data_IF_300857543321
#
_entry.id   IF_300857543321
#
_cell.length_a   1.000
_cell.length_b   1.000
_cell.length_c   1.000
_cell.angle_alpha   90.00
_cell.angle_beta   90.00
_cell.angle_gamma   90.00
#
_symmetry.space_group_name_H-M   'P 1'
#
loop_
_entity.id
_entity.type
_entity.pdbx_description
1 polymer ?
#
# COMPACT_ATOMS: atom_id res chain seq x y z
N UNK A 1 -57.19 20.47 5.11
CA UNK A 1 -56.41 19.15 4.25
C UNK A 1 -55.48 20.01 3.06
N UNK A 2 -54.17 19.19 3.95
CA UNK A 2 -52.54 19.78 2.61
C UNK A 2 -51.66 19.83 3.93
N UNK A 3 -51.42 18.82 4.37
CA UNK A 3 -50.18 18.70 5.35
C UNK A 3 -48.96 17.78 4.78
N UNK A 4 -49.23 16.90 3.52
CA UNK A 4 -48.10 15.64 3.64
C UNK A 4 -46.94 15.95 2.22
N UNK A 5 -47.15 17.45 2.29
CA UNK A 5 -46.03 17.68 0.67
C UNK A 5 -44.91 17.64 1.15
N UNK A 6 -44.80 18.97 2.16
CA UNK A 6 -43.44 19.10 2.96
C UNK A 6 -42.29 18.45 3.64
N UNK A 7 -43.04 17.33 4.28
CA UNK A 7 -42.15 16.36 4.73
C UNK A 7 -41.13 15.50 4.18
N UNK A 8 -41.90 15.20 2.71
CA UNK A 8 -41.76 14.07 1.84
C UNK A 8 -40.42 15.44 0.96
N UNK A 9 -40.56 16.45 0.70
CA UNK A 9 -39.84 17.29 -0.08
C UNK A 9 -38.61 17.46 0.29
N UNK A 10 -38.37 17.52 1.76
CA UNK A 10 -37.53 17.29 2.70
C UNK A 10 -36.85 15.86 2.98
N UNK A 11 -37.05 15.13 2.94
CA UNK A 11 -36.26 13.91 2.75
C UNK A 11 -35.67 13.83 1.34
N UNK A 12 -36.54 14.24 0.22
CA UNK A 12 -36.10 13.67 -0.64
C UNK A 12 -34.66 14.69 -1.11
N UNK A 13 -34.67 16.15 -0.51
CA UNK A 13 -33.47 16.78 -0.35
C UNK A 13 -32.57 16.28 -0.20
N UNK A 14 -32.64 15.80 1.30
CA UNK A 14 -31.68 15.01 2.51
C UNK A 14 -31.37 13.80 1.72
N UNK A 15 -31.85 12.88 1.08
CA UNK A 15 -31.11 11.86 0.14
C UNK A 15 -30.07 12.28 -0.92
N UNK A 16 -30.58 13.63 -1.85
CA UNK A 16 -30.38 13.60 -3.00
C UNK A 16 -28.85 14.01 -2.48
N UNK A 17 -28.58 15.12 -1.19
CA UNK A 17 -27.65 15.95 -0.90
C UNK A 17 -26.99 14.87 -0.12
N UNK A 18 -26.95 13.62 0.78
CA UNK A 18 -26.50 11.90 0.86
C UNK A 18 -25.80 11.75 0.15
N UNK A 19 -26.35 11.40 -1.04
CA UNK A 19 -25.89 10.48 -2.40
C UNK A 19 -24.67 11.53 -3.29
N UNK A 20 -24.81 12.61 -3.26
CA UNK A 20 -23.82 14.29 -3.85
C UNK A 20 -22.58 13.66 -2.96
N UNK A 21 -22.77 13.78 -1.63
CA UNK A 21 -21.70 13.96 -0.76
C UNK A 21 -20.76 12.37 -0.52
N UNK A 22 -21.21 11.31 -0.61
CA UNK A 22 -21.10 10.19 -1.01
C UNK A 22 -20.24 9.86 -2.30
N UNK A 23 -20.74 10.32 -3.45
CA UNK A 23 -20.53 10.18 -4.57
C UNK A 23 -18.86 11.00 -4.82
N UNK A 24 -19.30 12.31 -3.90
CA UNK A 24 -17.77 13.50 -3.86
C UNK A 24 -16.49 12.52 -3.17
N UNK A 25 -16.76 11.89 -1.70
CA UNK A 25 -15.98 11.30 -1.39
C UNK A 25 -15.92 10.01 -1.43
N UNK A 26 -16.44 8.90 -2.27
CA UNK A 26 -16.29 7.95 -3.19
C UNK A 26 -14.74 8.38 -4.29
N UNK A 27 -15.09 9.68 -4.96
CA UNK A 27 -14.38 10.17 -6.26
C UNK A 27 -13.09 10.37 -5.57
N UNK A 28 -13.26 11.53 -4.54
CA UNK A 28 -11.88 11.80 -3.67
C UNK A 28 -10.83 10.45 -3.38
N UNK A 29 -11.39 9.53 -2.88
CA UNK A 29 -10.57 8.95 -2.24
C UNK A 29 -9.93 7.89 -3.33
N UNK A 30 -11.07 7.45 -4.52
CA UNK A 30 -10.49 6.43 -5.91
C UNK A 30 -9.09 7.64 -6.35
N UNK A 31 -9.56 8.96 -6.47
CA UNK A 31 -8.17 9.90 -7.28
C UNK A 31 -7.54 9.72 -6.27
N UNK A 32 -7.14 9.78 -4.87
CA UNK A 32 -6.24 10.12 -4.10
C UNK A 32 -5.11 8.52 -4.29
N UNK A 33 -5.96 7.42 -3.90
CA UNK A 33 -4.86 6.27 -4.04
C UNK A 33 -4.76 5.74 -5.80
N UNK A 34 -5.05 6.44 -6.97
CA UNK A 34 -4.38 6.07 -8.00
C UNK A 34 -3.02 7.65 -8.22
N UNK A 35 -3.39 8.17 -7.26
CA UNK A 35 -2.57 9.60 -7.61
C UNK A 35 -1.34 8.57 -6.42
N UNK A 36 -1.41 8.46 -5.47
CA UNK A 36 -0.72 7.87 -4.45
C UNK A 36 0.23 6.40 -5.23
N UNK A 37 -0.68 5.65 -5.74
CA UNK A 37 -0.27 4.46 -6.72
C UNK A 37 0.86 4.48 -7.80
N UNK A 38 0.43 6.22 -8.57
CA UNK A 38 1.33 6.31 -9.20
C UNK A 38 2.98 7.28 -9.07
N UNK A 39 2.61 7.92 -7.80
CA UNK A 39 4.11 8.59 -7.30
C UNK A 39 4.64 7.14 -6.76
N UNK A 40 4.23 6.58 -6.16
CA UNK A 40 4.68 5.06 -5.89
C UNK A 40 5.49 4.71 -7.20
N UNK A 41 4.89 4.46 -8.12
CA UNK A 41 5.83 3.74 -9.22
C UNK A 41 6.76 4.85 -9.63
N UNK A 42 6.43 5.68 -9.78
CA UNK A 42 7.28 6.53 -10.40
C UNK A 42 8.71 6.83 -9.44
N UNK A 43 8.67 7.11 -8.08
CA UNK A 43 9.56 6.80 -6.76
C UNK A 43 10.63 5.78 -7.11
N UNK A 44 9.61 4.24 -6.84
CA UNK A 44 10.44 2.76 -7.35
C UNK A 44 11.15 2.78 -8.55
N UNK A 45 10.37 3.08 -9.33
CA UNK A 45 10.56 2.73 -10.85
C UNK A 45 10.28 1.11 -10.64
N UNK A 46 8.80 1.25 -10.45
CA UNK A 46 8.44 -0.39 -10.38
C UNK A 46 6.51 -0.23 -10.65
N UNK A 47 6.04 -0.89 -11.26
CA UNK A 47 5.38 -2.37 -11.07
C UNK A 47 4.02 -2.45 -10.33
N UNK A 48 3.30 -1.71 -9.26
CA UNK A 48 2.85 -2.35 -8.44
C UNK A 48 2.08 -3.55 -8.71
N UNK A 49 1.17 -3.95 -9.63
CA UNK A 49 0.60 -4.40 -10.55
C UNK A 49 1.19 -6.11 -10.16
N UNK A 50 2.61 -6.32 -10.65
CA UNK A 50 2.93 -7.42 -10.35
C UNK A 50 3.43 -7.84 -8.88
N UNK A 51 3.90 -6.91 -8.34
CA UNK A 51 4.20 -7.08 -6.66
C UNK A 51 2.84 -8.65 -6.03
N UNK A 52 1.67 -8.91 -6.01
CA UNK A 52 1.31 -9.95 -4.86
C UNK A 52 1.71 -11.00 -5.47
N UNK A 53 2.40 -11.44 -6.64
CA UNK A 53 2.90 -12.73 -7.22
C UNK A 53 4.25 -12.46 -6.51
N UNK A 54 5.11 -11.66 -6.73
CA UNK A 54 6.04 -11.93 -6.58
C UNK A 54 6.38 -11.85 -5.20
N UNK A 55 5.37 -11.31 -3.98
CA UNK A 55 5.70 -11.54 -2.41
C UNK A 55 5.41 -13.26 -2.42
N UNK A 56 4.64 -13.94 -2.70
CA UNK A 56 4.52 -14.96 -3.04
C UNK A 56 5.33 -15.93 -2.96
N UNK A 57 5.94 -15.67 -4.53
CA UNK A 57 7.42 -16.79 -5.13
C UNK A 57 8.71 -16.00 -4.14
N UNK A 58 8.41 -15.19 -3.75
CA UNK A 58 9.95 -15.08 -2.94
C UNK A 58 9.54 -15.53 -1.22
N UNK A 59 8.17 -15.85 -0.96
CA UNK A 59 8.07 -16.26 0.22
C UNK A 59 7.91 -14.93 1.29
N UNK A 60 7.50 -13.58 0.78
CA UNK A 60 7.61 -12.75 2.01
C UNK A 60 6.31 -12.85 2.70
N UNK A 61 4.75 -13.54 2.27
CA UNK A 61 3.51 -13.83 3.06
C UNK A 61 4.05 -14.40 4.22
N UNK A 62 4.94 -14.84 4.05
CA UNK A 62 5.21 -16.27 5.15
C UNK A 62 5.97 -15.81 6.69
N UNK A 63 6.77 -14.56 6.32
CA UNK A 63 7.13 -13.50 7.05
C UNK A 63 6.46 -12.72 7.42
N UNK A 64 6.52 -12.03 6.48
CA UNK A 64 5.46 -10.81 7.09
C UNK A 64 3.69 -10.55 6.56
N UNK A 65 3.19 -9.56 7.39
CA UNK A 65 1.98 -9.02 7.00
C UNK A 65 2.08 -8.24 6.15
N UNK A 66 1.40 -8.42 5.03
CA UNK A 66 1.21 -7.43 3.38
C UNK A 66 -0.41 -6.93 3.68
N UNK A 67 -1.04 -5.74 3.58
CA UNK A 67 -1.98 -5.51 3.02
C UNK A 67 -2.22 -5.60 2.06
N UNK A 68 -3.51 -6.08 1.36
CA UNK A 68 -4.08 -6.56 0.08
C UNK A 68 -3.43 -7.66 -0.66
N UNK A 69 -2.30 -8.70 0.03
CA UNK A 69 -1.99 -10.07 -0.40
C UNK A 69 -2.84 -11.13 0.32
N UNK A 70 -3.64 -11.82 -0.48
CA UNK A 70 -4.25 -12.90 0.46
C UNK A 70 -3.02 -13.78 0.92
N UNK A 71 -3.55 -14.19 2.33
CA UNK A 71 -2.74 -15.12 2.93
C UNK A 71 -1.55 -14.37 3.44
N UNK A 72 -1.13 -13.29 3.49
CA UNK A 72 0.18 -12.65 3.74
C UNK A 72 -0.14 -11.84 4.96
N UNK A 73 0.02 -13.28 6.25
CA UNK A 73 -0.23 -12.78 7.87
C UNK A 73 0.88 -13.33 8.78
N UNK A 74 2.22 -13.31 8.05
CA UNK A 74 3.21 -13.44 8.66
C UNK A 74 3.84 -12.92 9.63
N UNK A 75 3.76 -13.34 11.35
CA UNK A 75 4.63 -12.55 12.31
C UNK A 75 6.48 -12.46 12.51
N UNK A 76 6.86 -13.09 11.65
CA UNK A 76 8.50 -12.98 11.69
C UNK A 76 8.70 -11.77 11.52
N UNK A 77 8.54 -11.18 10.39
CA UNK A 77 8.88 -9.68 10.54
C UNK A 77 7.95 -8.95 10.80
N UNK A 78 8.44 -7.51 10.96
CA UNK A 78 7.30 -6.39 11.14
C UNK A 78 6.32 -6.76 10.02
N UNK A 79 5.09 -5.77 10.47
CA UNK A 79 3.73 -5.70 9.37
C UNK A 79 4.57 -4.62 8.10
N UNK A 80 4.28 -4.83 6.84
CA UNK A 80 4.65 -3.97 6.16
C UNK A 80 3.49 -2.77 5.64
N UNK A 81 2.97 -2.62 6.68
CA UNK A 81 1.99 -1.51 6.36
C UNK A 81 2.53 -0.26 6.46
N UNK A 82 2.04 0.95 5.78
CA UNK A 82 2.36 2.03 5.51
C UNK A 82 3.84 2.54 5.77
N UNK A 83 4.75 1.39 5.20
CA UNK A 83 6.18 1.08 4.95
C UNK A 83 6.41 3.01 4.78
N UNK A 84 5.76 3.56 3.18
CA UNK A 84 6.45 5.27 3.32
C UNK A 84 6.19 6.61 4.17
N UNK A 85 5.55 5.63 5.41
CA UNK A 85 5.52 6.58 6.46
C UNK A 85 6.58 6.08 7.30
N UNK A 86 7.21 5.53 7.73
CA UNK A 86 8.20 5.11 8.55
C UNK A 86 9.48 6.00 7.73
N UNK A 87 10.16 6.44 9.50
CA UNK A 87 11.84 6.88 8.77
C UNK A 87 12.48 6.29 8.23
N UNK A 88 12.07 4.81 9.38
CA UNK A 88 13.43 3.88 8.93
C UNK A 88 13.18 2.51 7.92
N UNK A 89 14.13 1.75 7.60
CA UNK A 89 13.98 0.41 7.33
C UNK A 89 14.47 -0.25 8.20
N UNK A 90 13.58 -1.56 8.87
CA UNK A 90 14.59 -2.28 9.98
C UNK A 90 15.25 -1.85 11.22
N UNK A 91 15.13 -0.65 10.95
CA UNK A 91 16.08 0.34 11.86
C UNK A 91 17.40 0.91 12.02
N UNK A 92 17.82 0.12 10.57
CA UNK A 92 19.36 0.44 10.12
C UNK A 92 19.40 1.78 9.21
N UNK A 93 18.37 1.91 7.82
CA UNK A 93 18.78 2.88 7.25
C UNK A 93 17.45 4.09 6.99
N UNK A 94 18.04 5.11 6.74
CA UNK A 94 16.44 5.73 5.96
C UNK A 94 15.82 5.05 4.68
N UNK A 95 14.67 5.66 5.33
CA UNK A 95 13.68 5.46 4.62
C UNK A 95 13.20 6.01 2.93
N UNK A 96 14.27 6.01 1.94
CA UNK A 96 13.34 6.03 0.55
C UNK A 96 13.24 4.88 -0.25
N UNK A 97 12.74 5.32 -1.68
CA UNK A 97 11.94 4.10 -2.35
C UNK A 97 13.28 3.30 -2.84
N UNK A 98 14.99 3.74 -3.05
CA UNK A 98 15.86 3.19 -3.25
C UNK A 98 16.84 2.51 -2.37
N UNK A 99 16.49 3.10 -1.22
CA UNK A 99 17.01 1.93 0.26
C UNK A 99 16.34 0.75 0.08
N UNK A 100 15.15 1.18 -0.13
CA UNK A 100 14.05 0.27 0.28
C UNK A 100 14.55 -1.23 -0.80
N UNK A 101 14.24 -0.57 -2.11
CA UNK A 101 14.71 -1.91 -2.83
C UNK A 101 15.89 -2.87 -2.91
N UNK A 102 16.67 -1.77 -2.29
CA UNK A 102 18.49 -2.10 -2.07
C UNK A 102 18.46 -2.87 -0.83
N UNK A 103 17.54 -2.98 0.00
CA UNK A 103 16.93 -3.44 1.03
C UNK A 103 16.47 -5.03 1.00
N UNK A 104 15.57 -5.08 0.17
CA UNK A 104 14.88 -5.84 -0.18
C UNK A 104 15.51 -7.09 -0.94
N UNK A 105 16.79 -6.55 -1.46
CA UNK A 105 17.46 -6.99 -2.03
C UNK A 105 18.83 -7.96 -1.88
N UNK A 106 19.64 -7.45 -0.39
CA UNK A 106 20.54 -7.49 -0.04
C UNK A 106 20.47 -6.91 1.58
N UNK A 107 19.76 -7.50 2.29
CA UNK A 107 19.64 -7.22 3.62
C UNK A 107 20.44 -7.05 4.68
N UNK A 108 21.15 -8.43 3.95
CA UNK A 108 22.65 -8.68 4.50
C UNK A 108 24.01 -7.40 4.81
N UNK A 109 23.83 -6.87 3.62
CA UNK A 109 24.43 -5.37 3.19
C UNK A 109 24.42 -4.40 4.38
N UNK A 110 23.29 -4.67 4.96
CA UNK A 110 22.87 -3.63 5.49
C UNK A 110 22.70 -3.78 6.94
N UNK A 111 22.81 -5.21 7.67
CA UNK A 111 22.60 -5.42 8.66
C UNK A 111 23.04 -7.25 8.47
N UNK A 112 24.44 -7.43 8.95
CA UNK A 112 24.91 -9.06 8.79
C UNK A 112 24.02 -9.77 9.93
N UNK A 113 23.21 -9.02 11.02
CA UNK A 113 22.43 -10.07 11.03
C UNK A 113 20.90 -9.90 11.44
N UNK A 114 20.49 -9.37 10.67
CA UNK A 114 19.51 -9.36 10.08
C UNK A 114 18.09 -11.05 9.78
N UNK A 115 17.55 -11.11 10.17
CA UNK A 115 16.83 -12.42 9.93
C UNK A 115 16.21 -12.74 8.41
N UNK A 116 15.94 -11.37 8.07
CA UNK A 116 15.47 -11.42 6.69
C UNK A 116 16.80 -11.95 5.49
N UNK A 117 15.98 -12.78 4.76
CA UNK A 117 17.72 -13.61 4.40
C UNK A 117 18.09 -13.12 2.34
N UNK A 118 18.84 -13.32 1.97
CA UNK A 118 18.88 -12.38 0.85
C UNK A 118 18.18 -13.90 -0.10
N UNK A 119 17.01 -13.36 -0.45
CA UNK A 119 15.85 -13.87 -1.16
C UNK A 119 16.63 -14.63 -2.66
N UNK A 120 17.36 -13.38 -3.31
CA UNK A 120 17.69 -14.08 -4.56
C UNK A 120 16.94 -12.87 -5.83
N UNK A 121 16.20 -12.25 -5.25
CA UNK A 121 14.96 -10.95 -6.00
C UNK A 121 15.79 -10.41 -6.90
N UNK A 122 15.48 -10.30 -7.93
CA UNK A 122 16.14 -9.27 -8.98
C UNK A 122 15.93 -7.78 -8.31
N UNK A 123 16.54 -6.78 -8.69
CA UNK A 123 16.23 -5.57 -8.68
C UNK A 123 15.27 -4.95 -9.51
N UNK A 124 14.45 -5.70 -10.41
CA UNK A 124 13.32 -4.84 -10.90
C UNK A 124 12.45 -5.69 -10.39
N UNK A 125 12.07 -6.75 -10.21
CA UNK A 125 11.10 -7.37 -8.78
C UNK A 125 10.98 -6.57 -7.45
N UNK A 126 12.79 -6.46 -7.06
CA UNK A 126 12.26 -5.85 -5.59
C UNK A 126 11.79 -3.92 -6.04
N UNK A 127 12.02 -3.85 -7.21
CA UNK A 127 11.12 -2.47 -7.30
C UNK A 127 9.78 -2.34 -7.52
N UNK A 128 9.04 -3.52 -8.23
CA UNK A 128 7.59 -3.85 -7.95
C UNK A 128 7.16 -3.46 -6.68
N UNK A 129 7.89 -4.92 -6.28
CA UNK A 129 7.42 -4.47 -4.07
C UNK A 129 7.51 -3.56 -3.76
N UNK A 130 8.36 -2.68 -4.02
CA UNK A 130 8.53 -1.15 -3.41
C UNK A 130 7.65 -0.44 -3.47
N UNK A 131 7.13 -0.16 -5.17
CA UNK A 131 6.79 0.14 -5.72
C UNK A 131 4.81 0.27 -5.02
N UNK A 132 4.86 -1.34 -4.96
CA UNK A 132 3.43 -1.38 -4.02
C UNK A 132 3.44 -1.14 -2.70
N UNK A 133 4.39 -1.37 -2.03
CA UNK A 133 4.28 -1.03 -0.16
C UNK A 133 4.36 0.81 -0.38
N UNK A 134 4.81 1.38 -1.31
CA UNK A 134 4.71 2.73 -1.27
C UNK A 134 3.32 3.01 -1.46
N UNK A 135 2.68 2.78 -2.46
CA UNK A 135 1.48 3.23 -2.92
C UNK A 135 0.01 2.47 -2.19
N UNK A 136 0.74 2.07 -0.87
CA UNK A 136 -0.80 1.85 0.44
C UNK A 136 -1.34 3.08 0.42
#
# INVERSE_FOLDING_TARGET
MSGEGFPVKIVVLLLVTMLGLAAGVLTYQVRDRNQRTEVASLLARGDPARAPEIFRRYGCTGCHTIPGIAGANGKVGGPLVDIRQRVYLAGVANNDAEALVHWIVAPSAFDAKTAMPDTGISEAEARDLAAYLYGQ
#
